data_IF_670737925568
#
_entry.id   IF_670737925568
#
_cell.length_a   1.000
_cell.length_b   1.000
_cell.length_c   1.000
_cell.angle_alpha   90.00
_cell.angle_beta   90.00
_cell.angle_gamma   90.00
#
_symmetry.space_group_name_H-M   'P 1'
#
loop_
_entity.id
_entity.type
_entity.pdbx_description
1 polymer ?
#
# COMPACT_ATOMS: atom_id res chain seq x y z
N UNK A 1 3.75 -4.20 41.94
CA UNK A 1 4.25 -3.21 40.95
C UNK A 1 5.23 -2.59 40.05
N UNK A 2 5.30 -2.91 39.04
CA UNK A 2 6.70 -3.25 38.04
C UNK A 2 6.71 -1.74 37.38
N UNK A 3 7.99 -1.10 37.46
CA UNK A 3 7.88 0.21 36.69
C UNK A 3 8.20 0.07 34.98
N UNK A 4 7.44 1.00 34.86
CA UNK A 4 8.07 0.72 33.06
C UNK A 4 9.17 1.20 32.75
N UNK A 5 10.18 0.27 32.10
CA UNK A 5 11.46 0.42 31.91
C UNK A 5 11.69 1.30 30.76
N UNK A 6 11.88 2.66 30.63
CA UNK A 6 12.43 3.30 29.39
C UNK A 6 13.40 3.02 28.82
N UNK A 7 13.19 1.88 27.83
CA UNK A 7 14.54 2.10 27.04
C UNK A 7 15.30 3.13 25.80
N UNK A 8 16.38 4.02 26.52
CA UNK A 8 17.02 4.82 26.03
C UNK A 8 18.10 4.24 25.09
N UNK A 9 17.36 4.23 23.87
CA UNK A 9 18.36 3.65 22.24
C UNK A 9 19.06 4.68 22.09
N UNK A 10 20.20 4.96 22.39
CA UNK A 10 21.40 5.98 21.70
C UNK A 10 21.40 6.04 20.65
N UNK A 11 20.76 6.57 19.41
CA UNK A 11 21.01 6.32 17.91
C UNK A 11 22.16 7.68 17.93
N UNK A 12 23.40 7.28 17.53
CA UNK A 12 24.38 7.99 17.22
C UNK A 12 24.43 7.97 15.74
N UNK A 13 24.25 8.80 15.30
CA UNK A 13 24.41 9.42 13.81
C UNK A 13 24.10 8.69 13.00
N UNK A 14 22.15 8.45 12.31
CA UNK A 14 21.78 8.45 11.16
C UNK A 14 21.25 9.84 10.77
N UNK A 15 22.32 10.53 9.78
CA UNK A 15 21.91 11.43 8.94
C UNK A 15 21.23 10.51 7.75
N UNK A 16 19.99 10.52 7.63
CA UNK A 16 19.08 9.98 6.67
C UNK A 16 18.19 11.00 6.21
N UNK A 17 18.76 11.80 5.09
CA UNK A 17 18.01 12.98 4.48
C UNK A 17 16.33 11.44 4.41
N UNK A 18 15.29 12.14 4.66
CA UNK A 18 14.12 11.56 3.12
C UNK A 18 14.34 12.28 1.96
N UNK A 19 15.46 11.99 1.28
CA UNK A 19 15.44 12.72 -0.24
C UNK A 19 14.32 12.11 -0.78
N UNK A 20 13.42 13.18 -1.28
CA UNK A 20 12.89 12.99 -2.53
C UNK A 20 13.19 12.16 -4.07
N UNK A 21 13.02 11.02 -4.15
CA UNK A 21 13.38 10.19 -5.06
C UNK A 21 13.20 10.58 -6.40
N UNK A 22 13.58 11.36 -7.43
CA UNK A 22 13.09 11.77 -8.38
C UNK A 22 13.38 10.63 -9.84
N UNK A 23 12.59 9.73 -9.33
CA UNK A 23 12.31 8.53 -10.88
C UNK A 23 12.09 9.37 -11.78
N UNK A 24 12.64 9.75 -12.62
CA UNK A 24 12.79 10.08 -13.80
C UNK A 24 12.34 8.59 -14.87
N UNK A 25 11.34 7.88 -15.19
CA UNK A 25 11.04 6.71 -16.31
C UNK A 25 11.85 7.52 -17.50
N UNK A 26 13.05 6.96 -17.53
CA UNK A 26 13.20 6.84 -19.19
C UNK A 26 13.13 5.49 -19.82
N UNK A 27 12.85 5.88 -21.26
CA UNK A 27 12.25 4.96 -21.82
C UNK A 27 13.70 4.18 -22.68
N UNK A 28 13.86 2.78 -22.94
CA UNK A 28 15.46 2.51 -23.73
C UNK A 28 14.98 2.34 -25.32
N UNK A 29 16.40 3.26 -25.21
CA UNK A 29 16.01 2.95 -26.65
C UNK A 29 17.68 1.87 -27.15
N UNK A 30 17.17 1.48 -28.29
CA UNK A 30 17.92 0.27 -28.77
C UNK A 30 19.43 0.26 -29.11
N UNK A 31 19.65 -0.61 -28.96
CA UNK A 31 21.46 -1.69 -29.58
C UNK A 31 22.40 -1.33 -28.62
N UNK A 32 23.56 -1.70 -27.74
CA UNK A 32 23.51 -3.31 -29.05
C UNK A 32 24.79 -3.87 -28.16
N UNK A 33 24.59 -5.60 -28.28
CA UNK A 33 25.56 -6.12 -28.50
C UNK A 33 26.80 -6.44 -26.79
N UNK A 34 26.25 -7.92 -26.34
CA UNK A 34 27.16 -8.82 -26.30
C UNK A 34 26.29 -10.15 -25.34
N UNK A 35 26.50 -11.60 -25.80
CA UNK A 35 25.97 -12.31 -25.28
C UNK A 35 26.71 -13.01 -24.85
N UNK A 36 26.65 -13.46 -23.33
CA UNK A 36 27.24 -15.01 -23.03
C UNK A 36 26.66 -15.87 -21.66
N UNK A 37 25.68 -16.40 -21.51
CA UNK A 37 24.93 -17.10 -20.64
C UNK A 37 25.52 -18.66 -20.43
N UNK A 38 26.23 -19.32 -19.41
CA UNK A 38 26.48 -20.29 -18.94
C UNK A 38 26.06 -21.07 -17.29
N UNK A 39 25.35 -21.31 -17.17
CA UNK A 39 24.75 -21.64 -16.18
C UNK A 39 24.31 -23.99 -16.43
N UNK A 40 25.09 -24.57 -16.21
CA UNK A 40 25.55 -25.73 -16.47
C UNK A 40 24.36 -26.83 -14.57
N UNK A 41 23.35 -27.02 -15.33
CA UNK A 41 23.16 -27.59 -13.79
C UNK A 41 21.45 -28.68 -14.34
N UNK A 42 22.13 -29.86 -14.98
CA UNK A 42 20.82 -30.95 -14.93
C UNK A 42 20.38 -31.86 -14.08
N UNK A 43 19.31 -31.69 -14.43
CA UNK A 43 18.50 -33.28 -13.29
C UNK A 43 17.15 -33.34 -14.79
N UNK A 44 17.38 -34.85 -14.80
CA UNK A 44 17.04 -35.71 -15.80
C UNK A 44 15.90 -36.79 -15.19
N UNK A 45 14.85 -36.95 -15.85
CA UNK A 45 14.22 -38.43 -15.92
C UNK A 45 13.37 -38.49 -14.88
N UNK A 46 11.48 -38.69 -15.58
CA UNK A 46 10.65 -39.65 -15.36
C UNK A 46 10.17 -39.90 -16.73
N UNK A 47 9.94 -41.13 -16.98
CA UNK A 47 9.17 -41.87 -18.18
C UNK A 47 7.61 -41.52 -18.06
N UNK A 48 7.49 -41.49 -19.41
CA UNK A 48 5.97 -42.84 -19.53
C UNK A 48 5.42 -42.20 -21.04
N UNK A 49 5.20 -43.45 -21.86
CA UNK A 49 4.78 -43.05 -23.42
C UNK A 49 3.38 -44.53 -23.37
N UNK A 50 2.73 -43.35 -24.17
CA UNK A 50 1.73 -44.03 -25.03
C UNK A 50 0.64 -44.84 -25.13
N UNK A 51 -0.82 -45.14 -25.34
CA UNK A 51 -1.85 -45.29 -26.59
C UNK A 51 -2.01 -46.92 -25.82
N UNK A 52 -3.15 -47.16 -26.74
CA UNK A 52 -4.69 -46.68 -27.15
C UNK A 52 -5.91 -47.49 -26.83
N UNK A 53 -7.24 -46.97 -27.08
CA UNK A 53 -7.96 -47.68 -27.56
C UNK A 53 -9.29 -48.56 -26.65
N UNK A 54 -10.41 -47.88 -26.84
CA UNK A 54 -11.72 -48.91 -27.59
C UNK A 54 -13.04 -48.22 -26.67
N UNK A 55 -13.94 -47.93 -27.84
CA UNK A 55 -15.28 -47.65 -27.80
C UNK A 55 -15.77 -48.85 -27.81
N UNK A 56 -16.92 -48.84 -27.23
CA UNK A 56 -18.28 -49.04 -28.35
C UNK A 56 -19.37 -48.12 -28.03
N UNK A 57 -20.35 -47.62 -29.43
CA UNK A 57 -21.57 -47.48 -29.53
C UNK A 57 -22.39 -47.88 -28.87
N UNK A 58 -23.43 -46.95 -27.95
CA UNK A 58 -24.66 -47.50 -27.18
C UNK A 58 -25.56 -46.10 -27.51
N UNK A 59 -26.76 -45.95 -28.25
CA UNK A 59 -27.93 -45.17 -29.15
C UNK A 59 -28.34 -43.82 -27.83
N UNK A 60 -28.80 -42.84 -28.52
CA UNK A 60 -29.56 -41.59 -28.38
C UNK A 60 -31.42 -42.00 -28.34
N UNK A 61 -31.89 -41.65 -26.74
CA UNK A 61 -33.30 -41.68 -27.40
C UNK A 61 -33.24 -39.58 -26.89
N UNK A 62 -34.07 -39.12 -28.06
CA UNK A 62 -34.48 -37.63 -28.20
C UNK A 62 -35.65 -37.55 -26.73
N UNK A 63 -34.99 -35.98 -26.92
CA UNK A 63 -36.24 -35.50 -25.70
C UNK A 63 -36.26 -35.51 -24.30
N UNK A 64 -36.12 -34.63 -23.64
CA UNK A 64 -36.61 -33.11 -23.43
C UNK A 64 -35.39 -32.15 -22.89
N UNK A 65 -35.74 -31.00 -23.64
CA UNK A 65 -35.02 -29.84 -22.68
C UNK A 65 -35.48 -29.17 -21.36
N UNK A 66 -34.91 -29.06 -20.33
CA UNK A 66 -35.30 -28.34 -19.61
C UNK A 66 -34.82 -27.44 -19.76
N UNK A 67 -35.56 -26.07 -20.01
CA UNK A 67 -35.39 -24.46 -20.07
C UNK A 67 -34.24 -24.44 -18.95
N UNK A 68 -33.10 -24.31 -19.03
CA UNK A 68 -31.91 -23.78 -18.09
C UNK A 68 -32.43 -22.33 -18.60
N UNK A 69 -32.87 -21.46 -17.67
CA UNK A 69 -33.06 -19.58 -17.62
C UNK A 69 -31.16 -19.74 -16.81
N UNK A 70 -30.11 -19.15 -17.87
CA UNK A 70 -29.14 -18.60 -17.61
C UNK A 70 -29.59 -18.09 -15.87
N UNK A 71 -28.63 -18.95 -14.71
CA UNK A 71 -28.36 -18.38 -13.62
C UNK A 71 -28.27 -16.77 -13.80
N UNK A 72 -28.75 -15.65 -13.28
CA UNK A 72 -28.56 -14.21 -13.34
C UNK A 72 -27.27 -14.23 -12.72
N UNK A 73 -26.06 -14.41 -13.12
CA UNK A 73 -24.60 -13.74 -13.03
C UNK A 73 -24.84 -12.56 -12.18
N UNK A 74 -25.28 -12.21 -11.08
CA UNK A 74 -25.07 -11.09 -10.38
C UNK A 74 -23.96 -10.52 -9.81
N UNK A 75 -23.83 -9.40 -11.27
CA UNK A 75 -22.60 -8.75 -11.66
C UNK A 75 -22.28 -7.83 -9.62
N UNK A 76 -21.83 -8.58 -9.13
CA UNK A 76 -21.79 -7.81 -7.30
C UNK A 76 -21.31 -6.81 -7.80
N UNK A 77 -21.82 -5.49 -7.68
CA UNK A 77 -21.16 -4.57 -7.97
C UNK A 77 -20.42 -4.43 -6.95
N UNK A 78 -18.79 -4.07 -6.73
CA UNK A 78 -17.58 -4.02 -5.42
C UNK A 78 -17.72 -2.68 -5.42
N UNK A 79 -18.47 -2.33 -3.44
CA UNK A 79 -17.91 -1.05 -2.76
C UNK A 79 -16.68 -0.33 -3.24
N UNK A 80 -16.66 1.03 -2.75
CA UNK A 80 -15.90 1.77 -2.17
C UNK A 80 -14.68 1.12 -1.50
N UNK A 81 -15.19 0.59 -0.25
CA UNK A 81 -14.55 -0.10 0.72
C UNK A 81 -13.82 -1.49 0.31
N UNK A 82 -14.79 -2.29 -0.07
CA UNK A 82 -14.56 -3.55 -0.62
C UNK A 82 -13.13 -3.16 -1.87
N UNK A 83 -13.16 -2.21 -2.71
CA UNK A 83 -12.70 -1.19 -3.29
C UNK A 83 -10.61 -1.65 -2.62
N UNK A 84 -11.00 -0.54 -1.70
CA UNK A 84 -9.49 -0.03 -0.80
C UNK A 84 -9.23 -1.16 -0.68
N UNK A 85 -9.88 -1.97 0.30
CA UNK A 85 -9.31 -3.51 1.20
C UNK A 85 -8.35 -4.35 -0.04
N UNK A 86 -9.32 -4.24 -1.12
CA UNK A 86 -8.45 -5.22 -2.05
C UNK A 86 -6.93 -4.26 -2.75
N UNK A 87 -7.05 -2.90 -2.47
CA UNK A 87 -5.60 -2.89 -3.11
C UNK A 87 -4.74 -2.43 -1.73
N UNK A 88 -5.20 -2.50 -0.67
CA UNK A 88 -4.39 -2.36 0.20
C UNK A 88 -3.93 -3.84 0.56
N UNK A 89 -4.55 -4.90 0.69
CA UNK A 89 -4.18 -6.45 0.85
C UNK A 89 -2.53 -6.92 0.32
N UNK A 90 -2.03 -6.81 -0.95
CA UNK A 90 -0.87 -6.94 -1.53
C UNK A 90 0.32 -6.54 -0.74
N UNK A 91 0.06 -5.42 -0.42
CA UNK A 91 0.83 -4.48 0.52
C UNK A 91 1.43 -5.09 2.01
N UNK A 92 -0.27 -5.16 2.42
CA UNK A 92 -0.18 -5.70 3.92
C UNK A 92 0.14 -6.94 4.34
N UNK A 93 -0.33 -7.98 3.57
CA UNK A 93 0.36 -9.00 3.45
C UNK A 93 1.70 -9.50 3.30
N UNK A 94 2.78 -8.50 2.41
CA UNK A 94 3.68 -8.44 2.14
C UNK A 94 4.80 -8.25 3.68
N UNK A 95 4.03 -6.97 4.34
CA UNK A 95 4.20 -6.34 5.28
C UNK A 95 4.21 -6.92 6.34
N UNK A 96 3.57 -8.06 6.64
CA UNK A 96 2.94 -8.83 7.44
C UNK A 96 3.80 -9.99 7.23
N UNK A 97 4.23 -10.42 6.58
CA UNK A 97 4.91 -11.77 6.40
C UNK A 97 6.49 -11.35 6.38
N UNK A 98 7.11 -10.06 6.12
CA UNK A 98 8.41 -9.57 6.64
C UNK A 98 8.98 -9.33 7.87
N UNK A 99 7.41 -8.78 8.83
CA UNK A 99 7.27 -8.66 10.27
C UNK A 99 7.56 -9.64 11.04
N UNK A 100 7.00 -10.73 10.22
CA UNK A 100 7.04 -12.28 10.79
C UNK A 100 8.52 -12.82 10.78
N UNK A 101 9.44 -12.69 10.03
CA UNK A 101 10.45 -13.06 9.29
C UNK A 101 11.38 -13.57 10.49
N UNK A 102 11.46 -12.86 11.01
CA UNK A 102 12.19 -12.28 12.81
C UNK A 102 12.06 -11.91 13.99
N UNK A 103 12.84 -11.93 15.02
CA UNK A 103 12.76 -10.58 15.84
C UNK A 103 13.21 -9.55 14.98
N UNK A 104 11.62 -8.55 15.09
CA UNK A 104 12.15 -7.13 14.67
C UNK A 104 11.04 -6.40 15.58
N UNK A 105 11.59 -4.94 15.47
CA UNK A 105 10.46 -3.57 15.87
C UNK A 105 9.45 -3.18 14.54
N UNK A 106 8.35 -3.43 14.84
CA UNK A 106 7.38 -3.42 13.53
C UNK A 106 6.89 -2.37 13.65
N UNK A 107 6.84 -1.49 12.56
CA UNK A 107 6.47 -0.21 12.22
C UNK A 107 6.89 1.04 13.26
N UNK A 108 7.81 0.96 13.80
CA UNK A 108 8.44 2.43 14.74
C UNK A 108 8.21 3.51 14.08
N UNK A 109 8.50 4.52 14.73
CA UNK A 109 8.40 6.10 14.31
C UNK A 109 9.35 6.71 14.71
N UNK A 110 10.17 7.22 13.73
CA UNK A 110 11.33 8.05 14.35
C UNK A 110 10.84 8.94 14.96
N UNK A 111 11.96 8.88 16.29
CA UNK A 111 12.03 9.90 17.56
C UNK A 111 13.20 10.52 17.78
N UNK A 112 13.87 11.75 18.01
CA UNK A 112 14.86 12.27 18.67
C UNK A 112 15.58 11.65 19.65
N UNK A 113 16.75 12.07 19.72
CA UNK A 113 17.07 11.51 21.33
C UNK A 113 16.22 11.99 22.45
N UNK A 114 15.64 12.77 23.00
CA UNK A 114 14.46 13.07 23.65
C UNK A 114 13.51 12.01 23.73
N UNK A 115 12.99 11.35 22.79
CA UNK A 115 12.01 10.84 22.63
C UNK A 115 10.75 11.31 21.71
N UNK A 116 10.20 12.30 21.51
CA UNK A 116 9.59 13.50 21.11
C UNK A 116 9.77 12.67 19.21
N UNK A 117 8.69 12.66 18.91
CA UNK A 117 8.60 12.37 17.34
C UNK A 117 9.39 13.52 16.38
N UNK A 118 10.41 12.70 15.56
CA UNK A 118 11.32 13.40 14.52
C UNK A 118 10.19 13.60 13.45
N UNK A 119 10.18 15.54 13.19
CA UNK A 119 9.18 15.90 12.12
C UNK A 119 10.39 16.57 11.29
N UNK A 120 9.39 16.57 10.35
CA UNK A 120 9.68 17.02 8.81
C UNK A 120 8.93 17.88 7.78
N UNK A 121 9.27 18.50 6.87
CA UNK A 121 8.59 19.41 6.10
C UNK A 121 7.47 20.42 6.38
N UNK A 122 6.84 21.24 5.67
CA UNK A 122 6.04 22.12 6.11
C UNK A 122 4.47 21.73 6.77
N UNK A 123 4.36 20.39 7.03
CA UNK A 123 3.39 20.08 7.94
C UNK A 123 3.27 19.17 9.31
N UNK A 124 5.05 19.94 9.12
CA UNK A 124 5.70 18.79 10.38
C UNK A 124 4.97 17.26 10.97
N UNK A 125 5.36 16.90 9.46
CA UNK A 125 4.97 15.34 9.85
C UNK A 125 5.93 14.47 10.50
N UNK A 126 5.62 13.54 11.05
CA UNK A 126 6.73 12.35 11.68
C UNK A 126 6.78 11.25 10.09
N UNK A 127 7.61 10.56 10.22
CA UNK A 127 7.52 9.34 9.44
C UNK A 127 7.78 7.76 10.75
N UNK A 128 7.37 6.60 9.54
CA UNK A 128 7.31 5.31 10.10
C UNK A 128 8.62 4.55 9.17
N UNK A 129 9.13 3.92 9.52
CA UNK A 129 9.74 2.41 8.92
C UNK A 129 9.25 1.41 9.14
N UNK A 130 9.03 0.65 8.27
CA UNK A 130 7.77 -0.70 7.95
C UNK A 130 8.57 -1.37 9.03
N UNK A 131 9.65 -2.19 9.05
CA UNK A 131 10.27 -2.65 9.94
C UNK A 131 12.11 -2.57 10.07
N UNK A 132 12.15 -2.66 11.60
CA UNK A 132 13.32 -2.79 11.84
C UNK A 132 14.14 -3.97 12.52
N UNK A 133 15.04 -4.84 11.95
CA UNK A 133 15.70 -6.39 12.82
C UNK A 133 15.68 -5.83 14.24
N UNK A 134 15.46 -6.66 15.19
CA UNK A 134 15.97 -6.42 16.20
C UNK A 134 17.73 -7.27 16.33
N UNK A 135 17.51 -8.30 15.90
CA UNK A 135 19.04 -8.93 15.87
C UNK A 135 19.17 -9.62 14.54
N UNK A 136 20.69 -10.17 14.96
CA UNK A 136 21.30 -11.00 13.89
C UNK A 136 21.85 -9.82 13.26
N UNK A 137 22.54 -10.38 11.78
CA UNK A 137 23.58 -9.43 11.05
C UNK A 137 23.57 -8.11 10.55
N UNK A 138 21.57 -8.13 9.94
CA UNK A 138 21.14 -6.60 10.22
C UNK A 138 20.23 -5.71 10.94
N UNK A 139 20.92 -6.02 12.38
CA UNK A 139 19.66 -6.14 13.92
C UNK A 139 20.42 -4.17 13.64
N UNK A 140 19.43 -2.92 13.64
CA UNK A 140 19.20 -1.92 13.57
C UNK A 140 19.09 -1.52 12.21
N UNK A 141 19.06 -2.58 10.81
CA UNK A 141 19.13 -1.79 10.06
C UNK A 141 17.46 -1.93 9.66
N UNK A 142 16.61 -0.76 8.79
CA UNK A 142 15.47 -0.13 8.49
C UNK A 142 15.49 -1.18 7.29
N UNK A 143 13.90 -1.78 6.91
CA UNK A 143 14.00 -2.86 6.02
C UNK A 143 12.62 -1.80 5.52
N UNK A 144 12.14 -1.56 4.39
CA UNK A 144 11.09 -0.83 3.72
C UNK A 144 10.45 -2.29 2.80
N UNK A 145 9.50 -2.16 2.37
CA UNK A 145 8.73 -3.61 1.99
C UNK A 145 7.67 -2.07 0.75
N UNK A 146 8.37 -2.82 -0.61
CA UNK A 146 7.72 -2.08 -1.73
C UNK A 146 6.39 -2.95 -2.22
N UNK A 147 5.27 -2.54 -2.83
CA UNK A 147 3.65 -3.30 -3.00
C UNK A 147 4.74 -3.75 -4.52
N UNK A 148 5.34 -5.42 -4.12
CA UNK A 148 5.60 -5.72 -5.78
C UNK A 148 4.75 -5.74 -7.27
N UNK A 149 3.27 -5.72 -6.61
CA UNK A 149 2.25 -5.32 -7.67
C UNK A 149 1.32 -4.42 -6.97
N UNK A 150 0.78 -3.46 -8.15
CA UNK A 150 0.01 -2.70 -8.55
C UNK A 150 -1.53 -3.32 -8.03
N UNK A 151 -2.55 -3.47 -8.21
CA UNK A 151 -3.90 -3.71 -8.18
C UNK A 151 -4.09 -2.99 -9.39
N UNK A 152 -4.82 -3.92 -11.06
CA UNK A 152 -5.44 -3.18 -11.89
C UNK A 152 -6.63 -3.09 -12.09
N UNK A 153 -7.20 -1.96 -12.04
CA UNK A 153 -8.97 -2.00 -12.51
C UNK A 153 -8.84 -0.64 -13.21
N UNK A 154 -10.21 -0.56 -13.76
CA UNK A 154 -10.54 0.64 -14.82
C UNK A 154 -11.33 1.94 -13.12
N UNK A 155 -10.77 3.14 -13.25
CA UNK A 155 -10.96 4.37 -12.51
C UNK A 155 -12.00 4.52 -12.20
N UNK A 156 -12.77 4.17 -10.86
CA UNK A 156 -14.09 4.86 -10.38
C UNK A 156 -13.84 6.02 -10.05
N UNK A 157 -15.85 6.39 -10.32
CA UNK A 157 -15.95 7.90 -10.43
C UNK A 157 -16.87 8.46 -9.30
N UNK A 158 -16.92 8.91 -8.49
CA UNK A 158 -18.25 9.39 -7.68
C UNK A 158 -17.84 10.43 -7.23
N UNK A 159 -19.26 11.09 -6.72
CA UNK A 159 -18.92 12.27 -5.64
C UNK A 159 -19.35 11.94 -4.10
N UNK A 160 -18.59 13.18 -3.37
CA UNK A 160 -19.00 12.79 -1.85
C UNK A 160 -19.46 14.77 -2.08
N UNK A 161 -20.90 14.70 -1.97
CA UNK A 161 -21.50 15.88 -1.94
C UNK A 161 -21.28 16.65 -2.81
N UNK A 162 -20.25 17.87 -2.90
CA UNK A 162 -19.76 18.36 -4.24
C UNK A 162 -18.72 18.12 -4.72
N UNK A 163 -17.99 17.44 -4.16
CA UNK A 163 -16.55 17.21 -3.92
C UNK A 163 -16.90 15.97 -5.20
N UNK A 164 -15.93 15.96 -6.37
CA UNK A 164 -15.50 15.00 -7.23
C UNK A 164 -14.41 13.73 -6.95
N UNK A 165 -14.46 13.10 -6.63
CA UNK A 165 -13.93 11.38 -6.49
C UNK A 165 -13.04 10.37 -7.81
N UNK A 166 -12.07 10.65 -8.06
CA UNK A 166 -11.50 9.69 -8.70
C UNK A 166 -10.49 8.85 -7.91
N UNK A 167 -10.63 7.44 -8.22
CA UNK A 167 -9.52 6.48 -7.73
C UNK A 167 -9.03 5.28 -9.10
N UNK A 168 -8.41 6.04 -9.34
CA UNK A 168 -7.51 5.61 -10.27
C UNK A 168 -6.69 3.69 -9.36
N UNK A 169 -5.78 2.92 -9.87
CA UNK A 169 -5.11 1.95 -10.20
C UNK A 169 -3.74 3.18 -9.11
N UNK A 170 -3.31 2.37 -8.27
CA UNK A 170 -2.14 2.91 -6.88
C UNK A 170 -1.38 2.23 -6.06
N UNK A 171 -0.57 2.14 -5.91
CA UNK A 171 0.20 1.30 -4.35
C UNK A 171 -0.40 1.93 -3.28
N UNK A 172 -0.31 0.72 -2.67
CA UNK A 172 -0.70 1.46 -1.10
C UNK A 172 -0.06 1.93 -0.07
N UNK A 173 1.12 1.77 -0.30
CA UNK A 173 2.71 2.28 0.47
C UNK A 173 2.97 3.37 -0.77
N UNK A 174 2.48 3.97 -1.48
CA UNK A 174 2.67 4.97 -2.68
C UNK A 174 1.49 5.64 -3.18
N UNK A 175 0.44 6.35 -2.42
CA UNK A 175 -0.58 6.71 -3.00
C UNK A 175 -0.33 8.51 -3.51
N UNK A 176 0.08 8.64 -4.86
CA UNK A 176 -0.08 10.25 -4.73
C UNK A 176 -2.10 10.63 -5.09
N UNK A 177 -2.29 11.55 -4.09
CA UNK A 177 -3.73 12.14 -4.14
C UNK A 177 -3.15 13.56 -4.63
N UNK A 178 -4.31 14.47 -5.58
CA UNK A 178 -4.57 15.81 -5.97
C UNK A 178 -5.45 15.94 -5.52
N UNK A 179 -5.61 17.33 -4.33
CA UNK A 179 -6.65 17.81 -4.14
C UNK A 179 -6.90 19.15 -4.40
N UNK A 180 -8.25 19.71 -4.94
CA UNK A 180 -8.55 20.46 -5.89
C UNK A 180 -9.41 21.49 -4.59
N UNK A 181 -9.67 22.78 -4.70
CA UNK A 181 -10.90 23.73 -4.25
C UNK A 181 -10.69 24.27 -2.77
N UNK A 182 -9.22 23.86 -2.29
CA UNK A 182 -8.77 24.04 -1.45
C UNK A 182 -7.77 25.34 -1.47
N UNK A 183 -7.93 26.10 -0.20
CA UNK A 183 -6.30 26.68 0.12
C UNK A 183 -4.89 25.94 -0.05
N UNK A 184 -3.55 26.39 0.15
CA UNK A 184 -2.94 25.24 0.56
C UNK A 184 -3.04 25.44 1.87
N UNK A 185 -3.39 26.32 3.11
CA UNK A 185 -3.80 26.16 4.37
C UNK A 185 -4.58 25.31 4.60
N UNK A 186 -5.69 25.84 4.35
CA UNK A 186 -6.76 24.55 4.02
C UNK A 186 -6.38 23.28 4.10
N UNK A 187 -5.72 22.52 2.96
CA UNK A 187 -5.70 21.52 2.30
C UNK A 187 -4.50 20.76 3.87
N UNK A 188 -3.72 21.39 3.92
CA UNK A 188 -2.49 21.03 4.94
C UNK A 188 -2.89 20.75 6.21
N UNK A 189 -4.32 21.81 6.42
CA UNK A 189 -4.52 21.69 7.92
C UNK A 189 -5.56 20.36 8.03
N UNK A 190 -6.60 19.91 6.93
CA UNK A 190 -7.17 18.84 7.13
C UNK A 190 -6.39 17.35 6.80
N UNK A 191 -5.28 17.81 5.81
CA UNK A 191 -3.89 16.38 5.44
C UNK A 191 -3.47 15.96 7.02
N UNK A 192 -3.08 17.30 7.75
CA UNK A 192 -2.28 17.04 9.03
C UNK A 192 -3.12 16.42 9.83
N UNK A 193 -4.26 17.13 10.03
CA UNK A 193 -5.39 16.78 11.18
C UNK A 193 -5.33 15.10 10.93
N UNK A 194 -6.18 14.71 9.96
CA UNK A 194 -6.30 13.67 9.39
C UNK A 194 -4.80 12.27 9.81
N UNK A 195 -3.58 12.83 9.26
CA UNK A 195 -2.41 12.15 9.32
C UNK A 195 -2.19 11.93 10.93
N UNK A 196 -2.01 12.78 11.44
CA UNK A 196 -2.08 12.48 13.30
C UNK A 196 -3.01 11.81 14.07
N UNK A 197 -4.07 11.10 13.19
CA UNK A 197 -4.70 10.54 13.75
C UNK A 197 -4.79 9.44 13.56
N UNK A 198 -4.55 9.46 12.36
CA UNK A 198 -3.53 7.55 11.69
C UNK A 198 -2.52 7.21 12.11
N UNK A 199 -1.22 8.31 12.69
CA UNK A 199 -0.44 7.78 12.26
C UNK A 199 0.31 7.25 14.29
N UNK A 200 -0.83 7.40 14.84
CA UNK A 200 -0.83 7.01 16.11
C UNK A 200 0.96 7.11 16.66
N UNK A 201 1.02 8.64 17.16
CA UNK A 201 2.59 9.25 17.45
C UNK A 201 2.62 8.49 18.96
N UNK A 202 1.98 8.08 19.55
CA UNK A 202 2.59 7.39 20.51
C UNK A 202 2.43 5.84 21.16
N UNK A 203 2.57 5.36 19.68
CA UNK A 203 2.46 3.84 19.95
C UNK A 203 1.19 3.16 20.47
N UNK A 204 -0.19 3.10 21.02
CA UNK A 204 -0.81 3.24 21.71
C UNK A 204 -1.96 1.78 21.18
N UNK A 205 -1.77 1.46 19.68
CA UNK A 205 -2.57 0.71 18.90
C UNK A 205 -2.43 -0.54 19.64
N UNK A 206 -2.71 -1.70 19.72
CA UNK A 206 -2.70 -2.94 19.65
C UNK A 206 -2.79 -3.51 18.43
N UNK A 207 -1.38 -4.43 18.23
CA UNK A 207 -1.63 -5.03 17.40
C UNK A 207 -2.66 -5.58 16.44
N UNK A 208 -2.78 -5.57 15.36
CA UNK A 208 -3.46 -6.58 14.55
C UNK A 208 -3.60 -8.12 14.69
N UNK A 209 -4.37 -8.30 14.00
CA UNK A 209 -4.40 -10.16 13.63
C UNK A 209 -2.98 -10.21 12.45
N UNK A 210 -2.96 -9.55 11.85
CA UNK A 210 -1.49 -9.50 11.21
C UNK A 210 -0.23 -9.27 12.30
N UNK A 211 -0.16 -8.75 12.92
CA UNK A 211 0.96 -8.69 13.89
C UNK A 211 1.39 -6.94 13.68
N UNK A 212 0.41 -6.53 12.90
CA UNK A 212 1.20 -5.01 12.40
C UNK A 212 0.15 -3.74 13.32
N UNK A 213 0.32 -2.88 13.14
CA UNK A 213 0.09 -1.74 14.07
C UNK A 213 -1.42 -1.36 13.64
N UNK A 214 -1.70 -0.84 11.93
CA UNK A 214 -2.74 -0.36 11.68
C UNK A 214 -2.57 1.39 11.93
N UNK A 215 -1.29 1.53 11.01
CA UNK A 215 -0.76 2.90 11.17
C UNK A 215 -0.24 3.64 10.12
N UNK A 216 -0.48 4.81 9.69
CA UNK A 216 0.09 5.16 8.61
C UNK A 216 1.56 5.68 8.47
N UNK A 217 2.38 5.18 7.26
CA UNK A 217 4.10 5.51 7.13
C UNK A 217 4.30 7.01 7.16
N UNK A 218 3.73 7.46 6.13
CA UNK A 218 4.50 9.22 5.64
C UNK A 218 3.24 10.35 4.82
N UNK A 219 3.50 11.01 4.92
CA UNK A 219 3.08 11.92 3.64
C UNK A 219 3.59 13.03 3.27
N UNK A 220 3.89 13.38 2.02
CA UNK A 220 4.73 14.39 1.52
C UNK A 220 4.16 15.66 1.32
N UNK A 221 5.08 17.09 1.97
CA UNK A 221 4.59 17.87 1.62
C UNK A 221 3.55 18.21 0.30
N UNK A 222 2.84 19.26 0.33
CA UNK A 222 1.51 19.28 -0.63
C UNK A 222 2.48 20.13 -1.76
N UNK A 223 2.88 19.66 -3.28
CA UNK A 223 2.96 20.20 -4.17
C UNK A 223 2.36 20.90 -5.39
N UNK A 224 2.49 22.25 -5.46
CA UNK A 224 1.48 22.87 -6.11
C UNK A 224 1.29 22.27 -7.85
N UNK A 225 0.10 22.04 -7.98
CA UNK A 225 -0.33 21.77 -9.18
C UNK A 225 -1.20 22.62 -10.30
N UNK A 226 -1.70 22.30 -11.46
CA UNK A 226 -2.78 23.30 -12.40
C UNK A 226 -3.95 24.11 -11.18
N UNK A 227 -4.33 22.82 -10.56
CA UNK A 227 -5.82 23.08 -10.25
C UNK A 227 -5.88 22.58 -8.66
N UNK A 228 -4.88 22.79 -7.76
CA UNK A 228 -4.55 22.62 -6.46
C UNK A 228 -3.45 21.72 -6.38
N UNK A 229 -3.66 21.22 -5.42
CA UNK A 229 -2.11 20.44 -4.37
C UNK A 229 -2.13 19.13 -4.69
N UNK A 230 -0.51 18.28 -4.81
CA UNK A 230 -0.65 17.21 -4.89
C UNK A 230 0.60 16.61 -3.90
N UNK A 231 0.24 15.68 -3.20
CA UNK A 231 0.32 14.82 -2.10
C UNK A 231 1.30 13.13 -2.37
N UNK A 232 1.78 12.57 -1.77
CA UNK A 232 2.83 11.15 -1.67
C UNK A 232 1.97 10.90 -0.02
N UNK A 233 1.87 9.75 -0.25
CA UNK A 233 1.03 9.12 0.89
C UNK A 233 1.32 7.71 0.68
N UNK A 234 2.13 6.94 1.85
CA UNK A 234 2.27 5.96 2.45
C UNK A 234 1.19 5.15 3.56
N UNK A 235 0.46 4.44 3.60
CA UNK A 235 -0.21 4.21 4.07
C UNK A 235 -0.32 3.35 4.74
N UNK A 236 1.17 2.41 5.03
CA UNK A 236 1.29 1.79 6.04
C UNK A 236 0.36 0.47 5.97
N UNK A 237 0.71 0.40 6.93
CA UNK A 237 -0.74 -1.19 7.53
C UNK A 237 -2.12 -0.42 8.11
N UNK A 238 -2.12 1.28 7.68
CA UNK A 238 -3.44 1.60 8.28
C UNK A 238 -4.70 0.85 7.52
N UNK A 239 -6.05 0.67 8.27
CA UNK A 239 -7.35 0.05 7.45
C UNK A 239 -7.96 0.71 6.05
N UNK A 240 -8.76 0.46 5.41
CA UNK A 240 -9.25 1.12 4.51
C UNK A 240 -10.06 2.37 4.93
N UNK A 241 -10.25 2.07 6.03
CA UNK A 241 -11.47 3.38 6.42
C UNK A 241 -10.44 4.58 6.92
N UNK A 242 -9.14 4.54 7.21
CA UNK A 242 -8.09 5.97 7.23
C UNK A 242 -8.49 6.70 5.90
N UNK A 243 -8.11 6.32 4.60
CA UNK A 243 -8.73 6.83 3.61
C UNK A 243 -9.80 7.15 3.49
N UNK A 244 -10.65 6.63 3.52
CA UNK A 244 -12.17 6.93 3.64
C UNK A 244 -12.45 8.53 4.15
N UNK A 245 -11.84 8.18 5.84
CA UNK A 245 -11.74 9.12 6.73
C UNK A 245 -11.23 10.19 6.08
N UNK A 246 -9.73 10.39 4.88
CA UNK A 246 -9.83 11.36 4.20
C UNK A 246 -10.55 12.33 3.43
N UNK A 247 -11.03 11.27 2.83
CA UNK A 247 -11.86 11.72 1.19
C UNK A 247 -13.65 12.57 2.28
N UNK A 248 -13.57 12.17 3.48
CA UNK A 248 -14.58 12.65 3.92
C UNK A 248 -14.44 14.04 4.52
N UNK A 249 -13.02 14.32 5.57
CA UNK A 249 -12.60 15.15 5.68
C UNK A 249 -12.33 16.16 4.41
N UNK A 250 -11.76 15.99 3.66
CA UNK A 250 -11.76 16.93 2.18
C UNK A 250 -12.83 17.28 1.72
N UNK A 251 -14.42 16.55 1.84
CA UNK A 251 -15.11 17.08 1.32
C UNK A 251 -16.12 18.18 2.28
N UNK A 252 -16.13 17.72 3.51
CA UNK A 252 -16.67 18.68 5.27
C UNK A 252 -15.68 20.00 5.01
N UNK A 253 -14.29 20.47 4.20
CA UNK A 253 -13.13 21.20 4.31
C UNK A 253 -14.12 21.84 3.19
N UNK A 254 -14.76 21.03 2.25
CA UNK A 254 -15.56 22.18 0.93
C UNK A 254 -13.99 21.99 -0.21
N UNK A 255 -13.36 20.66 -0.43
CA UNK A 255 -13.07 20.57 -1.83
C UNK A 255 -13.54 20.23 -2.70
N UNK A 256 -13.21 20.48 -4.02
CA UNK A 256 -14.09 20.28 -5.26
C UNK A 256 -14.02 19.08 -5.79
N UNK A 257 -12.32 18.44 -5.27
CA UNK A 257 -11.76 17.00 -5.77
C UNK A 257 -10.85 16.69 -5.47
N UNK A 258 -10.98 15.48 -5.42
CA UNK A 258 -10.11 14.66 -4.81
C UNK A 258 -9.55 13.38 -5.77
N UNK A 259 -8.43 13.26 -6.45
CA UNK A 259 -7.99 12.52 -7.51
C UNK A 259 -6.82 11.34 -6.68
N UNK A 260 -7.08 9.98 -6.80
CA UNK A 260 -5.98 9.12 -6.44
C UNK A 260 -5.81 8.31 -7.40
N UNK A 261 -4.05 8.09 -7.68
CA UNK A 261 -3.53 7.88 -9.15
C UNK A 261 -2.23 7.43 -8.81
#
# INVERSE_FOLDING_TARGET
MLAPCIWKIEYTNIHMYCASQNFSRRRPAARSGQRSVAFHGRCTAAHCTIAPAFQPLITLPSKTEPSTAPAKEVIRSMTVSELLAAIRKPYVETLARVAAEGAAYVEPAYRNSDGSLAVEGAMATPCRVDVIAAEGASAGEPVQVDSETELGFEPVRFAIEQMAVVISPFGWDWLPLEVRGLSLEQASEVIRAWFFEWFDGEDENLPTEEGLQGVLHFVSDPEATEEGYRLKIDLGSAPEQALEALLFALADAGASGAFLA
#
